data_IF_701364083485
#
_entry.id   IF_701364083485
#
_cell.length_a   1.000
_cell.length_b   1.000
_cell.length_c   1.000
_cell.angle_alpha   90.00
_cell.angle_beta   90.00
_cell.angle_gamma   90.00
#
_symmetry.space_group_name_H-M   'P 1'
#
loop_
_entity.id
_entity.type
_entity.pdbx_description
1 polymer ?
#
# COMPACT_ATOMS: atom_id res chain seq x y z
N UNK A 1 -1.93 -19.01 -16.21
CA UNK A 1 -2.09 -18.81 -14.52
C UNK A 1 -2.04 -17.42 -14.69
N UNK A 2 -3.07 -17.01 -13.90
CA UNK A 2 -3.26 -15.06 -13.41
C UNK A 2 -2.50 -15.13 -12.36
N UNK A 3 -1.73 -14.18 -12.50
CA UNK A 3 -0.68 -13.98 -11.59
C UNK A 3 -0.85 -12.25 -11.30
N UNK A 4 -2.22 -12.19 -10.62
CA UNK A 4 -2.44 -10.98 -10.06
C UNK A 4 -3.24 -10.56 -8.56
N UNK A 5 -3.39 -10.06 -7.61
CA UNK A 5 -4.50 -9.56 -6.83
C UNK A 5 -5.47 -9.17 -7.50
N UNK A 6 -6.61 -9.29 -6.90
CA UNK A 6 -8.08 -9.14 -7.43
C UNK A 6 -8.44 -7.95 -6.34
N UNK A 7 -8.02 -8.40 -4.80
CA UNK A 7 -8.52 -7.78 -3.66
C UNK A 7 -7.70 -7.63 -2.74
N UNK A 8 -7.33 -6.08 -2.03
CA UNK A 8 -6.52 -5.73 -1.20
C UNK A 8 -7.79 -5.15 0.14
N UNK A 9 -7.41 -6.14 0.95
CA UNK A 9 -8.07 -5.80 2.79
C UNK A 9 -7.15 -5.28 3.46
N UNK A 10 -7.73 -4.19 4.63
CA UNK A 10 -6.39 -4.32 6.01
C UNK A 10 -7.01 -4.30 6.90
N UNK A 11 -6.48 -4.79 8.01
CA UNK A 11 -6.61 -5.09 9.19
C UNK A 11 -7.65 -3.65 10.07
N UNK A 12 -8.79 -3.28 10.19
CA UNK A 12 -9.10 -2.20 10.77
C UNK A 12 -8.53 -2.07 11.97
N UNK A 13 -8.04 -3.15 12.71
CA UNK A 13 -7.04 -2.56 13.95
C UNK A 13 -6.25 -1.90 13.78
N UNK A 14 -5.19 -1.96 12.78
CA UNK A 14 -4.13 -1.48 12.88
C UNK A 14 -4.77 0.02 12.08
N UNK A 15 -5.68 0.23 11.66
CA UNK A 15 -5.81 1.48 11.14
C UNK A 15 -6.36 2.56 11.95
N UNK A 16 -5.61 3.56 12.44
CA UNK A 16 -6.15 4.40 13.65
C UNK A 16 -6.80 5.04 12.58
N UNK A 17 -8.42 5.63 13.21
CA UNK A 17 -9.17 7.21 12.73
C UNK A 17 -7.73 8.00 11.22
N UNK A 18 -8.36 7.36 10.59
CA UNK A 18 -7.49 8.26 9.15
C UNK A 18 -8.27 9.46 9.23
N UNK A 19 -7.70 11.20 8.81
CA UNK A 19 -8.82 12.20 8.04
C UNK A 19 -9.47 11.74 6.94
N UNK A 20 -10.42 12.04 6.12
CA UNK A 20 -10.95 11.79 5.12
C UNK A 20 -10.43 11.74 3.92
N UNK A 21 -9.05 12.90 4.13
CA UNK A 21 -8.17 12.56 2.72
C UNK A 21 -7.31 11.74 2.85
N UNK A 22 -6.82 11.26 3.61
CA UNK A 22 -5.79 9.64 3.77
C UNK A 22 -6.70 8.30 3.34
N UNK A 23 -7.79 8.77 4.09
CA UNK A 23 -8.79 6.78 3.35
C UNK A 23 -8.98 7.23 1.71
N UNK A 24 -9.42 8.70 1.07
CA UNK A 24 -9.27 9.11 0.21
C UNK A 24 -8.12 8.72 -0.67
N UNK A 25 -7.05 8.69 -0.46
CA UNK A 25 -5.47 8.63 -1.23
C UNK A 25 -5.51 7.15 -1.03
N UNK A 26 -5.57 6.32 0.28
CA UNK A 26 -5.52 4.81 0.26
C UNK A 26 -6.39 4.15 -1.00
N UNK A 27 -7.70 4.19 -1.19
CA UNK A 27 -8.64 4.11 -2.06
C UNK A 27 -8.12 3.73 -3.19
N UNK A 28 -7.11 4.95 -3.85
CA UNK A 28 -7.03 5.44 -5.05
C UNK A 28 -5.77 4.69 -4.90
N UNK A 29 -4.78 4.68 -3.84
CA UNK A 29 -3.77 4.03 -4.09
C UNK A 29 -3.94 2.06 -4.25
N UNK A 30 -4.84 1.74 -3.51
CA UNK A 30 -5.07 -0.11 -3.65
C UNK A 30 -5.96 0.24 -5.00
N UNK A 31 -7.02 0.19 -5.83
CA UNK A 31 -7.50 0.99 -7.00
C UNK A 31 -6.09 0.78 -8.06
N UNK A 32 -5.48 1.66 -7.97
CA UNK A 32 -4.44 1.72 -8.85
C UNK A 32 -3.41 0.34 -8.83
N UNK A 33 -3.42 -0.35 -7.71
CA UNK A 33 -2.05 -1.59 -7.18
C UNK A 33 -3.50 -2.51 -8.13
N UNK A 34 -4.30 -2.41 -7.71
CA UNK A 34 -5.22 -3.83 -8.65
C UNK A 34 -5.51 -3.62 -10.21
N UNK A 35 -5.28 -2.98 -10.82
CA UNK A 35 -5.42 -2.56 -11.74
C UNK A 35 -4.15 -3.32 -12.47
N UNK A 36 -2.98 -2.61 -11.83
CA UNK A 36 -1.53 -2.67 -12.85
C UNK A 36 -0.48 -3.51 -11.84
N UNK A 37 -1.00 -4.59 -11.11
CA UNK A 37 -0.51 -5.59 -10.73
C UNK A 37 0.80 -6.36 -11.06
N UNK A 38 1.44 -7.64 -10.91
CA UNK A 38 1.56 -8.56 -11.01
C UNK A 38 2.27 -9.27 -9.76
N UNK A 39 1.19 -10.02 -9.09
CA UNK A 39 1.38 -11.28 -7.95
C UNK A 39 1.98 -12.36 -8.37
N UNK A 40 3.26 -13.18 -8.12
CA UNK A 40 3.20 -14.65 -7.86
C UNK A 40 3.80 -14.80 -6.62
N UNK A 41 3.74 -15.48 -5.90
CA UNK A 41 3.73 -16.40 -4.71
C UNK A 41 5.18 -17.40 -5.20
N UNK A 42 6.27 -17.45 -4.65
CA UNK A 42 7.39 -18.22 -4.97
C UNK A 42 6.89 -19.69 -4.46
N UNK A 43 5.89 -19.90 -3.34
CA UNK A 43 5.68 -21.30 -2.82
C UNK A 43 4.63 -22.00 -4.51
N UNK A 44 4.28 -21.52 -5.44
CA UNK A 44 3.53 -21.82 -6.32
C UNK A 44 2.47 -21.59 -6.60
N UNK A 45 1.72 -20.90 -5.36
CA UNK A 45 0.48 -20.83 -5.30
C UNK A 45 -0.61 -20.39 -6.36
N UNK A 46 -1.31 -21.05 -7.01
CA UNK A 46 -2.63 -19.98 -8.02
C UNK A 46 -3.20 -19.68 -7.55
N UNK A 47 -3.19 -18.28 -8.50
CA UNK A 47 -4.00 -16.90 -8.26
C UNK A 47 -4.91 -17.02 -9.17
N UNK A 48 -6.31 -15.91 -9.68
CA UNK A 48 -5.35 -14.43 -8.68
C UNK A 48 -5.81 -15.07 -7.56
N UNK A 49 -4.99 -13.70 -6.10
CA UNK A 49 -5.09 -13.63 -5.12
C UNK A 49 -6.06 -12.54 -4.34
N UNK A 50 -6.51 -12.75 -3.70
CA UNK A 50 -7.03 -12.42 -2.52
C UNK A 50 -5.93 -11.90 -1.40
N UNK A 51 -5.75 -10.80 -1.15
CA UNK A 51 -4.49 -10.35 -0.02
C UNK A 51 -5.12 -9.22 1.26
N UNK A 52 -5.23 -9.72 2.20
CA UNK A 52 -4.96 -9.38 3.54
C UNK A 52 -3.87 -8.76 4.20
N UNK A 53 -3.52 -7.54 4.54
CA UNK A 53 -2.55 -6.73 4.65
C UNK A 53 -2.80 -6.52 6.74
N UNK A 54 -1.85 -7.02 7.65
CA UNK A 54 -2.25 -6.87 8.88
C UNK A 54 -0.79 -6.38 9.46
N UNK A 55 -0.81 -5.81 10.50
CA UNK A 55 0.37 -5.43 11.20
C UNK A 55 0.40 -6.35 12.79
N UNK A 56 1.47 -6.72 12.42
CA UNK A 56 1.38 -7.95 13.94
C UNK A 56 2.84 -7.76 14.30
N UNK A 57 3.20 -7.90 15.77
CA UNK A 57 4.44 -7.99 16.39
C UNK A 57 5.48 -6.82 15.63
N UNK A 58 5.39 -5.55 15.11
CA UNK A 58 5.92 -4.92 14.30
C UNK A 58 6.19 -5.29 13.25
N UNK A 59 5.41 -6.34 12.38
CA UNK A 59 5.71 -7.16 11.28
C UNK A 59 5.01 -6.71 10.52
N UNK A 60 4.78 -6.64 9.00
CA UNK A 60 4.07 -6.62 8.02
C UNK A 60 3.51 -7.75 7.75
N UNK A 61 2.05 -8.30 7.98
CA UNK A 61 1.97 -9.70 7.34
C UNK A 61 1.22 -9.48 6.12
N UNK A 62 1.35 -10.53 5.26
CA UNK A 62 0.53 -10.35 3.52
C UNK A 62 -0.25 -11.61 4.41
N UNK A 63 -1.58 -11.90 4.42
CA UNK A 63 -2.30 -13.12 3.99
C UNK A 63 -2.74 -13.02 2.76
N UNK A 64 -2.27 -14.29 1.96
CA UNK A 64 -2.30 -14.40 0.55
C UNK A 64 -3.04 -15.64 0.50
N UNK A 65 -4.84 -15.49 0.57
CA UNK A 65 -5.63 -16.15 -0.09
C UNK A 65 -5.98 -16.88 -1.84
N UNK A 66 -5.35 -17.71 -2.19
CA UNK A 66 -5.93 -18.28 -3.59
C UNK A 66 -6.79 -18.16 -4.15
N UNK A 67 -8.14 -17.75 -4.93
CA UNK A 67 -9.46 -17.68 -5.79
C UNK A 67 -9.40 -18.98 -6.51
N UNK A 68 -8.46 -19.94 -6.82
CA UNK A 68 -8.38 -20.82 -7.52
C UNK A 68 -8.52 -22.12 -6.41
N UNK A 69 -9.32 -22.95 -6.44
CA UNK A 69 -9.35 -24.66 -6.01
C UNK A 69 -9.01 -24.54 -4.34
N UNK A 70 -10.26 -24.55 -3.73
CA UNK A 70 -9.51 -25.05 -2.51
C UNK A 70 -9.24 -24.30 -1.15
N UNK A 71 -9.54 -23.03 -1.50
CA UNK A 71 -9.17 -21.89 -0.29
C UNK A 71 -8.04 -22.15 0.20
N UNK A 72 -6.96 -22.39 -0.36
CA UNK A 72 -5.46 -22.14 0.31
C UNK A 72 -4.77 -20.95 0.17
N UNK A 73 -4.19 -20.94 1.78
CA UNK A 73 -3.85 -19.41 2.21
C UNK A 73 -2.31 -19.88 2.58
N UNK A 74 -2.04 -18.43 2.50
CA UNK A 74 -0.65 -18.77 3.29
C UNK A 74 -0.09 -17.61 3.66
N UNK A 75 1.05 -17.29 4.65
CA UNK A 75 1.33 -15.91 5.07
C UNK A 75 2.86 -15.66 5.55
N UNK A 76 2.86 -14.51 4.99
CA UNK A 76 4.53 -13.92 4.55
C UNK A 76 4.33 -12.83 5.61
N UNK A 77 5.98 -12.74 6.29
CA UNK A 77 5.89 -12.15 7.72
C UNK A 77 7.29 -11.53 7.33
N UNK A 78 7.01 -9.90 6.95
CA UNK A 78 8.03 -8.85 6.97
C UNK A 78 8.06 -7.93 7.96
N UNK A 79 9.47 -7.79 8.34
CA UNK A 79 10.19 -7.03 8.87
C UNK A 79 9.60 -5.97 8.82
N UNK A 80 9.41 -4.71 9.78
CA UNK A 80 9.10 -2.97 9.13
C UNK A 80 10.64 -2.57 8.72
N UNK A 81 11.35 -2.76 9.74
CA UNK A 81 13.02 -2.89 9.06
C UNK A 81 13.45 -2.93 7.94
N UNK A 82 12.60 -3.48 6.83
CA UNK A 82 12.82 -3.25 5.66
C UNK A 82 12.32 -1.88 4.89
N UNK A 83 11.10 -1.67 5.01
CA UNK A 83 10.20 -0.24 4.78
C UNK A 83 10.34 0.68 5.58
N UNK A 84 11.28 1.11 6.60
CA UNK A 84 11.53 2.52 7.75
C UNK A 84 12.00 3.14 6.39
N UNK A 85 12.86 3.19 5.53
CA UNK A 85 13.35 4.37 4.75
C UNK A 85 12.45 4.61 3.71
N UNK A 86 11.16 4.26 3.37
CA UNK A 86 10.68 4.11 1.95
C UNK A 86 9.40 5.29 2.96
N UNK A 87 9.32 4.72 4.54
CA UNK A 87 8.13 4.94 5.33
C UNK A 87 8.43 6.19 5.59
N UNK A 88 9.86 6.80 6.00
CA UNK A 88 10.09 7.93 6.26
C UNK A 88 10.72 8.78 4.83
N UNK A 89 10.74 8.88 4.00
CA UNK A 89 11.09 9.28 2.85
C UNK A 89 9.66 9.39 2.56
N UNK A 90 8.33 9.14 2.46
CA UNK A 90 7.28 9.47 2.25
C UNK A 90 6.50 10.53 2.99
N UNK A 91 6.88 10.09 5.01
CA UNK A 91 6.16 10.97 5.76
C UNK A 91 7.35 12.34 5.07
N UNK A 92 8.25 12.44 5.03
CA UNK A 92 8.91 13.72 4.56
C UNK A 92 8.16 14.21 3.45
N UNK A 93 7.81 14.07 2.22
CA UNK A 93 7.33 14.26 1.39
C UNK A 93 5.57 14.88 1.29
N UNK A 94 5.17 14.23 2.45
CA UNK A 94 4.01 14.54 3.15
C UNK A 94 3.88 15.84 3.88
N UNK A 95 5.07 15.59 5.14
CA UNK A 95 5.28 16.87 5.86
C UNK A 95 5.49 17.97 4.70
N UNK A 96 6.41 17.81 4.09
CA UNK A 96 7.04 19.07 2.96
C UNK A 96 5.67 19.58 2.57
N UNK A 97 5.19 18.71 1.81
CA UNK A 97 3.43 19.23 1.09
C UNK A 97 2.49 19.94 1.87
N UNK A 98 2.26 19.50 3.40
CA UNK A 98 1.51 19.97 3.98
C UNK A 98 1.73 21.28 4.71
N UNK A 99 3.12 21.31 4.89
CA UNK A 99 3.46 23.24 5.68
C UNK A 99 3.45 23.96 3.84
N UNK A 100 4.01 23.33 2.67
CA UNK A 100 3.42 24.33 1.16
C UNK A 100 2.12 24.46 1.50
N UNK A 101 1.12 23.45 1.62
CA UNK A 101 -0.26 23.82 1.47
C UNK A 101 -0.83 25.76 2.41
N UNK A 102 -0.26 25.27 3.32
CA UNK A 102 -0.25 26.40 4.44
C UNK A 102 0.08 28.09 4.22
N UNK A 103 1.19 27.73 3.04
CA UNK A 103 1.89 28.78 3.15
C UNK A 103 2.32 29.49 1.92
N UNK A 104 2.43 28.72 0.54
CA UNK A 104 3.24 28.35 -0.45
C UNK A 104 2.44 28.75 -1.37
N UNK A 105 2.89 29.40 -2.85
CA UNK A 105 1.70 29.67 -3.85
C UNK A 105 1.70 28.78 -4.28
N UNK A 106 0.20 28.36 -5.27
CA UNK A 106 -0.13 26.93 -5.97
C UNK A 106 1.17 26.31 -7.11
N UNK A 107 2.13 26.98 -7.52
CA UNK A 107 3.41 26.38 -8.01
C UNK A 107 3.89 25.53 -7.36
N UNK A 108 3.98 25.57 -5.90
CA UNK A 108 4.83 25.11 -5.37
C UNK A 108 3.73 23.72 -5.08
N UNK A 109 2.83 23.74 -4.68
CA UNK A 109 1.96 22.65 -4.50
C UNK A 109 1.89 21.41 -5.73
N UNK A 110 2.17 21.84 -7.09
CA UNK A 110 2.02 21.32 -7.94
C UNK A 110 3.10 20.07 -8.09
N UNK A 111 4.70 20.63 -8.04
CA UNK A 111 5.38 20.11 -7.70
C UNK A 111 6.30 19.11 -6.61
N UNK A 112 5.44 19.54 -5.45
CA UNK A 112 4.93 18.40 -4.51
C UNK A 112 4.39 17.29 -4.83
N UNK A 113 3.13 17.23 -4.95
CA UNK A 113 2.21 15.96 -5.89
C UNK A 113 2.92 15.52 -6.65
N UNK A 114 3.73 15.81 -8.00
CA UNK A 114 4.31 15.07 -8.93
C UNK A 114 5.34 14.60 -8.02
N UNK A 115 6.13 14.77 -7.22
CA UNK A 115 7.32 14.20 -6.10
C UNK A 115 6.67 13.17 -5.07
N UNK A 116 5.14 13.19 -5.46
CA UNK A 116 4.60 12.21 -4.27
C UNK A 116 4.07 11.11 -4.82
N UNK A 117 3.45 11.19 -6.38
CA UNK A 117 3.20 10.11 -7.42
C UNK A 117 4.20 9.70 -7.91
N UNK A 118 5.95 10.55 -7.68
CA UNK A 118 6.40 9.38 -8.08
C UNK A 118 7.36 8.17 -7.29
N UNK A 119 7.14 8.79 -5.86
CA UNK A 119 7.30 7.94 -4.85
C UNK A 119 6.40 6.68 -4.66
N UNK A 120 4.82 6.81 -5.09
CA UNK A 120 4.11 5.56 -5.56
C UNK A 120 4.26 4.59 -6.18
N UNK A 121 5.01 5.54 -7.68
CA UNK A 121 5.24 4.53 -9.13
C UNK A 121 6.30 3.81 -9.15
N UNK A 122 7.33 4.02 -7.37
CA UNK A 122 8.85 3.41 -7.82
C UNK A 122 8.60 1.67 -6.75
#
# INVERSE_FOLDING_TARGET
>A
MDFHIVEVTLDEGSIVRWRPEIDRERRVAIYDLLEQNYFAPASGLLGPYKLHLEIQDSRLVFNIKSTHSGDATESVFLPFSGFRRVIKDYFTVCETYYEAIKHSPPQRIEALDLGRRSLHDE
#
